data_IF_281844708622
#
_entry.id   IF_281844708622
#
_cell.length_a   1.000
_cell.length_b   1.000
_cell.length_c   1.000
_cell.angle_alpha   90.00
_cell.angle_beta   90.00
_cell.angle_gamma   90.00
#
_symmetry.space_group_name_H-M   'P 1'
#
loop_
_entity.id
_entity.type
_entity.pdbx_description
1 polymer ?
#
# COMPACT_ATOMS: atom_id res chain seq x y z
N UNK A 1 -21.03 -2.11 -7.64
CA UNK A 1 -20.67 -1.73 -6.38
C UNK A 1 -19.05 -1.36 -5.99
N UNK A 2 -17.99 -2.35 -6.58
CA UNK A 2 -16.49 -1.83 -5.98
C UNK A 2 -16.19 -0.88 -6.94
N UNK A 3 -16.43 -0.37 -7.98
CA UNK A 3 -16.14 0.85 -8.54
C UNK A 3 -17.02 2.47 -8.12
N UNK A 4 -17.82 1.72 -6.85
CA UNK A 4 -18.44 3.44 -6.52
C UNK A 4 -17.72 4.08 -5.51
N UNK A 5 -17.24 5.05 -5.84
CA UNK A 5 -16.77 6.07 -4.93
C UNK A 5 -17.41 6.06 -3.36
N UNK A 6 -18.41 5.99 -3.46
CA UNK A 6 -19.35 6.56 -2.11
C UNK A 6 -19.15 4.98 -1.40
N UNK A 7 -19.54 4.11 -1.74
CA UNK A 7 -18.81 2.97 -1.19
C UNK A 7 -17.50 2.79 -0.90
N UNK A 8 -16.70 3.37 -1.70
CA UNK A 8 -15.00 3.34 -1.47
C UNK A 8 -14.60 4.56 -0.06
N UNK A 9 -15.61 5.65 -0.08
CA UNK A 9 -15.39 6.51 0.93
C UNK A 9 -15.81 5.96 2.22
N UNK A 10 -17.14 5.24 2.32
CA UNK A 10 -17.28 5.11 3.49
C UNK A 10 -17.03 3.88 4.27
N UNK A 11 -16.39 2.87 3.69
CA UNK A 11 -15.29 1.56 3.95
C UNK A 11 -13.96 2.63 4.70
N UNK A 12 -13.60 3.26 4.10
CA UNK A 12 -12.72 4.16 4.16
C UNK A 12 -12.60 5.44 5.28
N UNK A 13 -13.57 6.05 5.59
CA UNK A 13 -13.90 6.93 6.53
C UNK A 13 -14.27 6.08 7.68
N UNK A 14 -14.86 4.59 7.84
CA UNK A 14 -14.98 3.58 8.89
C UNK A 14 -13.72 3.08 9.69
N UNK A 15 -12.83 2.48 9.06
CA UNK A 15 -11.25 2.24 9.44
C UNK A 15 -10.13 2.97 9.27
N UNK A 16 -10.98 4.65 9.38
CA UNK A 16 -10.44 5.92 9.84
C UNK A 16 -10.97 5.86 11.52
N UNK A 17 -11.77 5.74 11.28
CA UNK A 17 -12.64 6.41 12.18
C UNK A 17 -12.67 5.15 13.69
N UNK A 18 -12.18 3.80 13.26
CA UNK A 18 -11.91 2.64 14.14
C UNK A 18 -10.19 2.80 14.63
N UNK A 19 -9.27 3.19 13.53
CA UNK A 19 -8.00 3.46 13.98
C UNK A 19 -7.96 4.42 15.03
N UNK A 20 -8.53 5.98 14.70
CA UNK A 20 -8.70 6.72 15.67
C UNK A 20 -8.66 6.35 17.05
N UNK A 21 -9.82 5.87 16.97
CA UNK A 21 -10.45 4.88 18.40
C UNK A 21 -9.48 4.19 19.08
N UNK A 22 -9.00 3.23 18.26
CA UNK A 22 -8.21 2.74 18.79
C UNK A 22 -6.57 3.12 19.49
N UNK A 23 -6.78 4.09 19.04
CA UNK A 23 -4.81 5.22 19.29
C UNK A 23 -4.03 5.15 18.52
N UNK A 24 -4.31 4.56 17.01
CA UNK A 24 -3.45 3.92 16.19
C UNK A 24 -2.53 5.04 15.58
N UNK A 25 -1.16 4.97 15.55
CA UNK A 25 -0.92 6.81 15.15
C UNK A 25 -0.84 6.53 13.51
N UNK A 26 -0.71 8.04 13.19
CA UNK A 26 -0.98 8.66 11.78
C UNK A 26 -0.06 7.94 10.62
N UNK A 27 1.09 7.25 10.79
CA UNK A 27 1.74 6.68 9.93
C UNK A 27 1.42 4.79 10.30
N UNK A 28 0.82 4.37 11.16
CA UNK A 28 0.50 3.62 10.87
C UNK A 28 -1.16 3.07 10.21
N UNK A 29 -1.96 4.10 10.16
CA UNK A 29 -3.26 4.10 9.36
C UNK A 29 -3.11 4.31 7.58
N UNK A 30 -3.94 4.00 6.85
CA UNK A 30 -4.16 3.41 5.72
C UNK A 30 -4.65 4.90 5.15
N UNK A 31 -3.58 4.96 4.07
CA UNK A 31 -3.64 6.30 3.40
C UNK A 31 -4.57 6.23 2.29
N UNK A 32 -5.27 4.95 1.38
CA UNK A 32 -5.82 4.89 0.58
C UNK A 32 -6.31 3.36 -0.01
N UNK A 33 -7.28 3.10 -0.13
CA UNK A 33 -7.73 1.41 -0.31
C UNK A 33 -8.20 1.46 -1.51
N UNK A 34 -7.97 -0.21 -2.24
CA UNK A 34 -8.69 -0.53 -3.78
C UNK A 34 -9.69 -2.04 -3.29
N UNK A 35 -10.88 -1.42 -3.77
CA UNK A 35 -11.85 -2.80 -3.45
C UNK A 35 -11.79 -3.55 -4.58
N UNK A 36 -11.57 -4.88 -4.30
CA UNK A 36 -11.64 -5.63 -5.28
C UNK A 36 -13.12 -6.61 -5.06
N UNK A 37 -13.87 -7.10 -6.72
CA UNK A 37 -14.81 -7.95 -6.49
C UNK A 37 -14.85 -9.22 -6.29
N UNK A 38 -13.60 -9.93 -6.65
CA UNK A 38 -13.38 -10.99 -6.06
C UNK A 38 -12.25 -11.53 -4.80
N UNK A 39 -12.93 -11.98 -4.38
CA UNK A 39 -12.68 -12.88 -2.78
C UNK A 39 -11.75 -13.59 -2.84
N UNK A 40 -10.18 -13.71 -2.01
CA UNK A 40 -9.27 -14.13 -1.90
C UNK A 40 -9.56 -15.58 -1.21
N UNK A 41 -9.57 -16.71 -2.38
CA UNK A 41 -9.71 -18.04 -2.13
C UNK A 41 -8.32 -18.77 -1.88
N UNK A 42 -8.33 -19.96 -1.90
CA UNK A 42 -7.30 -20.74 -1.75
C UNK A 42 -6.96 -21.66 -3.21
N UNK A 43 -8.32 -21.63 -4.05
CA UNK A 43 -8.53 -21.61 -5.36
C UNK A 43 -7.47 -20.90 -6.18
N UNK A 44 -7.84 -19.41 -6.16
CA UNK A 44 -7.33 -18.39 -6.42
C UNK A 44 -5.62 -18.09 -6.52
N UNK A 45 -5.22 -18.93 -5.31
CA UNK A 45 -3.81 -18.85 -5.22
C UNK A 45 -3.56 -17.81 -4.38
N UNK A 46 -4.39 -16.74 -3.56
CA UNK A 46 -4.29 -15.81 -2.66
C UNK A 46 -3.55 -15.96 -1.66
N UNK A 47 -4.70 -17.28 -0.96
CA UNK A 47 -4.20 -17.59 0.32
C UNK A 47 -3.41 -18.68 0.70
N UNK A 48 -3.03 -18.98 1.67
CA UNK A 48 -2.26 -20.44 1.88
C UNK A 48 -3.56 -21.68 2.51
N UNK A 49 -3.59 -22.60 2.06
CA UNK A 49 -4.21 -23.88 3.17
C UNK A 49 -5.06 -22.98 4.70
N UNK A 50 -4.21 -22.55 5.23
CA UNK A 50 -4.33 -22.27 6.52
C UNK A 50 -5.41 -20.80 6.52
N UNK A 51 -5.60 -20.25 5.42
CA UNK A 51 -6.58 -19.01 5.24
C UNK A 51 -5.65 -17.68 5.42
N UNK A 52 -4.31 -17.40 5.60
CA UNK A 52 -3.46 -16.80 5.55
C UNK A 52 -3.12 -16.18 3.96
N UNK A 53 -2.59 -14.45 4.01
CA UNK A 53 -2.43 -14.05 2.72
C UNK A 53 -1.42 -14.25 2.39
N UNK A 54 -1.36 -15.28 1.30
CA UNK A 54 0.09 -14.93 0.34
C UNK A 54 0.56 -13.80 -0.46
N UNK A 55 1.37 -12.99 0.39
CA UNK A 55 1.89 -11.73 -0.09
C UNK A 55 2.52 -11.39 -0.89
N UNK A 56 3.32 -12.32 -1.53
CA UNK A 56 3.97 -12.48 -2.89
C UNK A 56 2.83 -12.04 -4.14
N UNK A 57 2.23 -13.07 -4.56
CA UNK A 57 0.87 -13.19 -5.19
C UNK A 57 0.45 -12.16 -5.01
N UNK A 58 -0.01 -11.61 -3.94
CA UNK A 58 -0.88 -10.48 -3.94
C UNK A 58 -0.64 -9.06 -4.18
N UNK A 59 0.70 -8.94 -3.80
CA UNK A 59 1.62 -7.78 -4.34
C UNK A 59 1.72 -7.93 -6.18
N UNK A 60 1.80 -8.93 -6.71
CA UNK A 60 2.41 -9.38 -8.24
C UNK A 60 0.59 -8.94 -8.51
N UNK A 61 -0.77 -9.03 -8.17
CA UNK A 61 -1.85 -9.47 -8.38
C UNK A 61 -2.13 -7.84 -8.65
N UNK A 62 -2.27 -7.35 -7.41
CA UNK A 62 -2.33 -5.80 -6.98
C UNK A 62 -1.58 -5.03 -7.74
N UNK A 63 -0.39 -4.96 -8.18
CA UNK A 63 0.62 -3.79 -8.54
C UNK A 63 0.74 -3.17 -9.14
N UNK A 64 -0.49 -3.44 -10.29
CA UNK A 64 -1.17 -2.41 -11.29
C UNK A 64 -1.98 -0.93 -10.34
N UNK A 65 -2.99 -1.72 -9.84
CA UNK A 65 -3.87 -0.55 -8.93
C UNK A 65 -3.19 -0.06 -7.93
N UNK A 66 -1.97 -0.82 -7.31
CA UNK A 66 -1.60 -0.45 -6.52
C UNK A 66 -0.56 1.13 -6.63
N UNK A 67 0.08 0.80 -7.84
CA UNK A 67 0.80 2.04 -8.48
C UNK A 67 -0.01 2.92 -8.84
N UNK A 68 -1.24 2.63 -9.38
CA UNK A 68 -1.87 4.11 -9.65
C UNK A 68 -2.75 4.67 -8.49
N UNK A 69 -3.10 4.36 -7.21
CA UNK A 69 -2.84 4.66 -6.52
C UNK A 69 -2.33 5.92 -5.92
N UNK A 70 -3.68 7.08 -5.37
CA UNK A 70 -3.35 8.23 -5.06
C UNK A 70 -2.10 9.08 -4.04
N UNK A 71 -1.83 7.76 -3.08
CA UNK A 71 -0.54 7.99 -2.30
C UNK A 71 0.51 7.64 -2.91
N UNK A 72 0.61 7.06 -3.56
CA UNK A 72 1.84 6.08 -4.09
C UNK A 72 2.70 7.21 -5.02
N UNK A 73 1.23 7.83 -6.13
CA UNK A 73 2.43 9.65 -6.62
C UNK A 73 2.57 10.37 -5.84
N UNK A 74 1.50 10.87 -4.59
CA UNK A 74 2.10 11.67 -3.96
C UNK A 74 3.23 11.61 -3.05
N UNK A 75 3.46 10.46 -2.62
CA UNK A 75 5.06 9.82 -1.92
C UNK A 75 6.27 9.94 -2.78
N UNK A 76 6.27 9.83 -3.75
CA UNK A 76 7.12 10.04 -5.00
C UNK A 76 7.77 11.52 -5.33
N UNK A 77 6.55 12.27 -5.68
CA UNK A 77 6.61 13.77 -5.84
C UNK A 77 7.49 14.18 -4.18
N UNK A 78 6.70 13.98 -3.24
CA UNK A 78 7.36 14.03 -2.09
C UNK A 78 8.79 14.13 -1.95
N UNK A 79 8.95 12.81 -2.08
CA UNK A 79 10.83 12.48 -2.23
C UNK A 79 11.66 13.43 -3.23
N UNK A 80 11.03 13.42 -4.26
CA UNK A 80 11.65 14.20 -5.54
C UNK A 80 11.45 15.51 -5.34
N UNK A 81 10.50 16.33 -4.42
CA UNK A 81 10.92 18.13 -4.16
C UNK A 81 11.61 17.89 -2.35
N UNK A 82 11.93 17.32 -2.04
CA UNK A 82 12.29 17.02 -0.74
C UNK A 82 14.17 17.51 -1.13
N UNK A 83 14.60 18.76 -1.07
CA UNK A 83 15.80 19.07 -1.10
C UNK A 83 16.57 17.65 0.02
N UNK A 84 18.01 17.23 -0.76
CA UNK A 84 18.78 16.68 0.45
C UNK A 84 19.25 17.30 1.40
N UNK A 85 18.64 17.00 2.54
CA UNK A 85 19.27 17.52 3.78
C UNK A 85 20.36 16.59 4.22
N UNK A 86 21.68 17.19 3.73
CA UNK A 86 22.53 16.56 4.45
C UNK A 86 22.63 16.35 6.12
N UNK A 87 21.51 15.95 6.88
CA UNK A 87 21.95 15.67 8.55
C UNK A 87 22.66 15.18 8.30
N UNK A 88 24.06 15.48 8.67
CA UNK A 88 25.39 15.04 9.33
C UNK A 88 25.69 14.44 10.66
N UNK A 89 24.64 13.52 10.60
CA UNK A 89 24.97 12.48 11.51
C UNK A 89 24.32 10.74 11.09
N UNK A 90 25.31 9.77 10.30
CA UNK A 90 25.10 8.94 10.54
C UNK A 90 23.77 7.52 10.35
N UNK A 91 22.65 8.46 9.84
CA UNK A 91 21.81 7.75 9.39
C UNK A 91 21.23 7.32 7.62
N UNK A 92 21.71 6.36 7.69
CA UNK A 92 21.69 5.67 6.50
C UNK A 92 20.19 5.78 6.20
N UNK A 93 19.33 6.22 5.85
CA UNK A 93 17.94 5.91 4.84
C UNK A 93 18.47 5.22 3.76
N UNK A 94 18.50 3.35 3.78
CA UNK A 94 18.32 2.58 2.76
C UNK A 94 17.50 2.98 1.85
N UNK A 95 17.07 3.98 0.68
CA UNK A 95 16.65 3.61 -0.24
C UNK A 95 16.27 3.01 -0.67
N UNK A 96 15.03 2.40 -0.48
CA UNK A 96 14.52 1.26 -1.43
C UNK A 96 14.76 1.05 -3.03
N UNK A 97 16.10 1.15 -3.63
CA UNK A 97 15.80 1.44 -5.07
C UNK A 97 15.58 -0.03 -5.57
N UNK A 98 13.93 0.01 -6.07
CA UNK A 98 13.76 -1.31 -6.53
C UNK A 98 14.38 -1.05 -8.25
N UNK A 99 15.26 -2.09 -8.31
CA UNK A 99 16.27 -1.56 -10.28
C UNK A 99 16.24 -3.38 -10.35
N UNK A 100 15.36 -3.28 -11.51
CA UNK A 100 15.27 -4.59 -12.09
C UNK A 100 16.48 -4.43 -12.92
N UNK A 101 17.39 -5.46 -12.77
CA UNK A 101 18.17 -5.77 -14.40
C UNK A 101 18.22 -6.77 -14.16
N UNK A 102 18.15 -8.07 -15.43
CA UNK A 102 17.84 -8.67 -16.24
C UNK A 102 19.77 -9.39 -16.06
N UNK A 103 19.70 -10.55 -16.80
CA UNK A 103 21.22 -11.32 -17.84
C UNK A 103 21.79 -11.90 -16.53
N UNK A 104 22.12 -12.81 -16.87
CA UNK A 104 23.57 -13.81 -16.86
C UNK A 104 23.56 -14.40 -15.00
#
# INVERSE_FOLDING_TARGET
LCANADVKKHIFDDMIHVGKREGLCSFEQVKDIYVCWEPFSTENGLLTPTLKSKRLKLKERFASQLSQMSWARKQRQRLLASPPHFCGYGCVRKAYNGVHSQSV
#
